data_IF_114932076069
#
_entry.id   IF_114932076069
#
_cell.length_a   1.000
_cell.length_b   1.000
_cell.length_c   1.000
_cell.angle_alpha   90.00
_cell.angle_beta   90.00
_cell.angle_gamma   90.00
#
_symmetry.space_group_name_H-M   'P 1'
#
loop_
_entity.id
_entity.type
_entity.pdbx_description
1 polymer ?
#
# COMPACT_ATOMS: atom_id res chain seq x y z
N UNK A 1 67.09 -4.43 -16.22
CA UNK A 1 65.47 -4.66 -15.12
C UNK A 1 66.40 -5.98 -13.85
N UNK A 2 66.38 -5.52 -12.58
CA UNK A 2 66.47 -6.17 -11.94
C UNK A 2 65.48 -7.67 -11.22
N UNK A 3 65.80 -8.92 -10.81
CA UNK A 3 64.49 -10.09 -10.49
C UNK A 3 63.73 -9.27 -9.29
N UNK A 4 64.02 -8.67 -9.05
CA UNK A 4 63.34 -7.86 -7.48
C UNK A 4 62.35 -7.17 -8.01
N UNK A 5 62.42 -6.07 -9.22
CA UNK A 5 61.23 -5.45 -10.14
C UNK A 5 60.47 -6.43 -11.18
N UNK A 6 60.67 -7.38 -11.08
CA UNK A 6 59.91 -7.99 -12.16
C UNK A 6 58.93 -8.65 -11.03
N UNK A 7 59.44 -9.39 -10.04
CA UNK A 7 58.99 -10.53 -8.67
C UNK A 7 57.47 -9.38 -7.97
N UNK A 8 57.86 -7.80 -7.63
CA UNK A 8 57.17 -7.16 -7.50
C UNK A 8 56.09 -6.64 -8.10
N UNK A 9 56.31 -6.01 -9.51
CA UNK A 9 55.56 -6.41 -10.66
C UNK A 9 54.43 -7.64 -10.82
N UNK A 10 54.79 -8.47 -10.34
CA UNK A 10 53.84 -9.85 -10.76
C UNK A 10 53.21 -9.92 -9.19
N UNK A 11 53.51 -9.47 -8.03
CA UNK A 11 52.97 -9.30 -7.16
C UNK A 11 51.59 -8.53 -6.83
N UNK A 12 51.79 -7.26 -7.41
CA UNK A 12 51.33 -6.18 -7.54
C UNK A 12 50.00 -6.84 -8.57
N UNK A 13 50.29 -7.44 -9.64
CA UNK A 13 49.36 -7.82 -10.26
C UNK A 13 48.73 -9.14 -10.19
N UNK A 14 49.32 -10.10 -9.37
CA UNK A 14 48.22 -10.82 -8.95
C UNK A 14 47.36 -10.34 -7.71
N UNK A 15 47.83 -9.58 -6.86
CA UNK A 15 46.73 -8.96 -5.84
C UNK A 15 45.73 -7.82 -6.84
N UNK A 16 45.88 -7.25 -7.83
CA UNK A 16 44.80 -7.40 -9.08
C UNK A 16 44.10 -7.75 -8.83
N UNK A 17 43.98 -8.99 -9.95
CA UNK A 17 43.53 -9.58 -9.88
C UNK A 17 42.65 -10.57 -9.41
N UNK A 18 42.82 -10.69 -7.81
CA UNK A 18 42.19 -11.01 -6.76
C UNK A 18 41.12 -10.25 -6.44
N UNK A 19 41.61 -9.09 -6.71
CA UNK A 19 40.51 -7.99 -6.42
C UNK A 19 39.87 -7.97 -7.31
N UNK A 20 40.06 -7.66 -8.62
CA UNK A 20 38.95 -8.05 -9.55
C UNK A 20 37.84 -8.92 -9.70
N UNK A 21 38.33 -10.27 -8.92
CA UNK A 21 37.77 -11.59 -8.99
C UNK A 21 36.59 -11.47 -7.93
N UNK A 22 37.34 -11.10 -6.31
CA UNK A 22 36.26 -10.77 -5.71
C UNK A 22 35.25 -9.88 -5.92
N UNK A 23 35.66 -8.48 -6.40
CA UNK A 23 34.41 -7.80 -6.89
C UNK A 23 33.37 -8.12 -7.53
N UNK A 24 33.97 -9.25 -8.93
CA UNK A 24 32.82 -10.19 -9.91
C UNK A 24 32.00 -10.58 -9.24
N UNK A 25 32.83 -11.97 -8.07
CA UNK A 25 31.88 -12.72 -7.25
C UNK A 25 30.64 -12.14 -6.55
N UNK A 26 31.26 -11.03 -5.76
CA UNK A 26 30.17 -10.14 -5.15
C UNK A 26 29.39 -9.44 -5.83
N UNK A 27 29.35 -9.16 -7.16
CA UNK A 27 28.68 -8.63 -7.99
C UNK A 27 27.32 -9.54 -8.82
N UNK A 28 28.22 -10.71 -8.45
CA UNK A 28 27.34 -12.29 -9.41
C UNK A 28 26.29 -12.33 -8.20
N UNK A 29 26.99 -12.71 -7.26
CA UNK A 29 25.87 -12.91 -5.58
C UNK A 29 25.05 -11.97 -5.44
N UNK A 30 25.13 -10.30 -5.71
CA UNK A 30 24.16 -9.70 -5.57
C UNK A 30 23.41 -9.85 -6.94
N UNK A 31 23.60 -9.39 -7.85
CA UNK A 31 22.72 -9.62 -9.48
C UNK A 31 21.68 -10.95 -8.78
N UNK A 32 22.38 -12.54 -8.36
CA UNK A 32 21.33 -13.36 -8.57
C UNK A 32 20.40 -13.44 -7.07
N UNK A 33 21.02 -12.71 -5.92
CA UNK A 33 19.73 -12.45 -5.08
C UNK A 33 18.72 -11.43 -5.77
N UNK A 34 18.76 -10.75 -5.95
CA UNK A 34 18.54 -9.68 -6.97
C UNK A 34 16.80 -10.51 -7.70
N UNK A 35 17.80 -11.13 -8.58
CA UNK A 35 16.41 -12.31 -9.26
C UNK A 35 15.77 -12.62 -8.34
N UNK A 36 16.26 -13.30 -7.55
CA UNK A 36 15.40 -14.40 -5.92
C UNK A 36 14.36 -13.84 -5.69
N UNK A 37 14.22 -11.92 -5.71
CA UNK A 37 13.42 -11.25 -4.58
C UNK A 37 12.28 -11.09 -5.25
N UNK A 38 11.12 -11.31 -5.20
CA UNK A 38 9.74 -11.40 -5.09
C UNK A 38 9.40 -9.38 -5.65
N UNK A 39 9.07 -9.42 -6.92
CA UNK A 39 8.31 -8.33 -7.60
C UNK A 39 7.32 -7.61 -6.34
N UNK A 40 7.01 -6.49 -5.93
CA UNK A 40 6.26 -5.98 -5.19
C UNK A 40 4.62 -6.09 -5.63
N UNK A 41 4.64 -6.35 -6.81
CA UNK A 41 2.84 -6.60 -7.71
C UNK A 41 2.80 -8.09 -7.45
N UNK A 42 3.59 -9.17 -7.07
CA UNK A 42 3.40 -10.29 -6.67
C UNK A 42 3.45 -10.69 -5.44
N UNK A 43 3.97 -10.06 -4.16
CA UNK A 43 3.75 -9.73 -2.97
C UNK A 43 2.28 -9.41 -2.58
N UNK A 44 1.70 -8.25 -3.41
CA UNK A 44 0.90 -7.57 -3.45
C UNK A 44 -0.50 -8.22 -3.78
N UNK A 45 -0.27 -9.66 -4.76
CA UNK A 45 -1.07 -10.50 -5.22
C UNK A 45 -1.59 -11.24 -3.84
N UNK A 46 -0.63 -11.83 -3.59
CA UNK A 46 -0.10 -12.72 -1.87
C UNK A 46 -0.78 -12.37 -1.09
N UNK A 47 -0.80 -10.65 -1.24
CA UNK A 47 -1.61 -10.60 0.28
C UNK A 47 -2.87 -10.09 0.07
N UNK A 48 -3.51 -10.08 -0.99
CA UNK A 48 -5.12 -10.05 -1.76
C UNK A 48 -5.64 -11.34 -1.47
N UNK A 49 -4.65 -12.45 -1.90
CA UNK A 49 -5.19 -14.07 -1.96
C UNK A 49 -5.29 -14.24 -0.11
N UNK A 50 -4.06 -13.60 0.44
CA UNK A 50 -4.41 -14.17 1.88
C UNK A 50 -5.45 -13.32 2.67
N UNK A 51 -5.85 -12.37 2.02
CA UNK A 51 -7.02 -11.57 2.35
C UNK A 51 -8.60 -12.23 1.87
N UNK A 52 -8.45 -12.48 0.94
CA UNK A 52 -9.64 -13.39 0.57
C UNK A 52 -10.06 -14.81 1.34
N UNK A 53 -8.99 -15.28 1.56
CA UNK A 53 -9.08 -16.56 2.64
C UNK A 53 -9.21 -16.25 3.95
N UNK A 54 -9.56 -14.78 4.54
CA UNK A 54 -10.14 -14.23 5.71
C UNK A 54 -11.43 -14.06 5.68
N UNK A 55 -11.86 -14.35 6.76
CA UNK A 55 -13.35 -14.09 6.76
C UNK A 55 -13.42 -12.88 7.76
N UNK A 56 -13.82 -11.67 6.80
CA UNK A 56 -13.87 -10.11 7.24
C UNK A 56 -15.65 -10.20 7.73
N UNK A 57 -16.36 -9.17 9.05
CA UNK A 57 -17.21 -8.95 9.09
C UNK A 57 -17.34 -7.07 9.28
N UNK A 58 -18.57 -7.15 8.88
CA UNK A 58 -19.04 -5.34 8.83
C UNK A 58 -19.75 -5.08 10.08
N UNK A 59 -18.51 -4.02 10.48
CA UNK A 59 -19.60 -3.50 11.81
C UNK A 59 -20.06 -2.09 11.12
N UNK A 60 -19.91 -1.42 10.09
CA UNK A 60 -20.95 -0.51 9.90
C UNK A 60 -22.16 -0.70 9.40
N UNK A 61 -22.86 0.36 9.93
CA UNK A 61 -24.65 0.23 9.23
C UNK A 61 -25.14 1.93 9.03
N UNK A 62 -25.54 1.74 7.61
CA UNK A 62 -26.39 2.36 7.15
C UNK A 62 -28.20 2.53 7.97
N UNK A 63 -28.32 3.37 8.40
CA UNK A 63 -29.67 3.33 9.20
C UNK A 63 -30.84 3.69 8.65
N UNK A 64 -30.24 4.63 7.31
CA UNK A 64 -31.52 5.20 6.52
C UNK A 64 -31.70 4.13 4.97
N UNK A 65 -31.05 3.32 4.58
CA UNK A 65 -30.75 2.66 4.06
C UNK A 65 -30.96 1.01 4.03
N UNK A 66 -30.20 1.04 5.35
CA UNK A 66 -30.81 -0.61 5.62
C UNK A 66 -29.46 -1.57 5.70
N UNK A 67 -28.55 -1.15 4.59
CA UNK A 67 -27.38 -1.92 4.16
C UNK A 67 -26.43 -1.75 5.37
N UNK A 68 -25.04 -3.01 5.35
CA UNK A 68 -24.23 -3.49 6.27
C UNK A 68 -22.98 -3.08 4.95
N UNK A 69 -21.60 -1.82 5.79
CA UNK A 69 -20.53 -1.62 5.39
C UNK A 69 -19.21 -1.83 5.88
N UNK A 70 -18.56 -1.93 5.42
CA UNK A 70 -16.92 -1.92 6.14
C UNK A 70 -16.85 -0.67 6.71
N UNK A 71 -16.22 -0.80 7.73
CA UNK A 71 -15.37 0.10 8.77
C UNK A 71 -13.85 -0.12 8.16
N UNK A 72 -13.12 0.71 8.51
CA UNK A 72 -11.92 0.47 8.36
C UNK A 72 -10.96 -0.33 9.65
N UNK A 73 -12.01 -0.30 10.47
CA UNK A 73 -11.56 -1.79 11.69
C UNK A 73 -11.96 -2.67 11.54
N UNK A 74 -12.83 -3.21 10.64
CA UNK A 74 -13.45 -4.55 9.93
C UNK A 74 -12.17 -4.91 8.89
N UNK A 75 -11.36 -4.54 8.65
CA UNK A 75 -10.37 -4.68 7.69
C UNK A 75 -8.96 -4.55 7.89
N UNK A 76 -8.00 -3.47 8.38
CA UNK A 76 -7.09 -2.56 7.99
C UNK A 76 -6.35 -3.50 9.47
N UNK A 77 -6.55 -3.76 9.83
CA UNK A 77 -5.94 -4.59 11.33
C UNK A 77 -5.52 -6.10 10.56
N UNK A 78 -6.34 -6.59 10.10
CA UNK A 78 -6.01 -7.79 9.21
C UNK A 78 -5.34 -7.58 8.33
N UNK A 79 -5.41 -6.74 7.15
CA UNK A 79 -4.31 -6.12 6.17
C UNK A 79 -3.06 -6.01 6.46
N UNK A 80 -3.12 -4.95 7.57
CA UNK A 80 -1.44 -4.95 8.17
C UNK A 80 -0.52 -5.97 8.43
N UNK A 81 -1.07 -7.09 9.27
CA UNK A 81 -0.43 -8.38 9.42
C UNK A 81 -0.58 -9.22 8.13
N UNK A 82 -1.55 -8.82 7.52
CA UNK A 82 -0.51 -9.93 6.09
C UNK A 82 -0.07 -8.66 4.71
N UNK A 83 0.03 -7.61 5.85
CA UNK A 83 1.10 -7.14 4.78
C UNK A 83 2.36 -7.14 5.49
N UNK A 84 2.78 -7.12 6.43
CA UNK A 84 4.10 -7.72 7.07
C UNK A 84 4.50 -9.15 7.24
N UNK A 85 3.23 -9.82 6.89
CA UNK A 85 3.85 -11.68 7.05
C UNK A 85 4.40 -11.79 5.17
N UNK A 86 4.39 -10.75 4.05
CA UNK A 86 4.40 -11.23 2.96
C UNK A 86 5.23 -9.73 2.73
N UNK A 87 6.15 -9.00 3.93
CA UNK A 87 7.00 -8.41 3.17
C UNK A 87 6.68 -6.91 2.32
N UNK A 88 5.64 -6.40 2.65
CA UNK A 88 5.23 -4.93 2.21
C UNK A 88 4.65 -3.96 3.15
N UNK A 89 4.90 -2.94 2.86
CA UNK A 89 4.29 -1.73 3.76
C UNK A 89 3.25 -0.36 3.27
N UNK A 90 1.76 -0.25 3.43
CA UNK A 90 1.07 0.58 3.13
C UNK A 90 1.09 1.92 4.23
N UNK A 91 1.03 2.95 3.23
CA UNK A 91 1.74 4.68 3.70
C UNK A 91 0.13 4.61 3.49
N UNK A 92 -0.56 5.85 3.49
CA UNK A 92 -1.32 7.46 2.60
C UNK A 92 -0.45 8.36 3.07
N UNK A 93 -0.80 9.18 1.92
CA UNK A 93 -0.12 11.06 1.61
C UNK A 93 -1.30 11.27 1.36
N UNK A 94 -1.71 12.58 2.02
CA UNK A 94 -2.75 13.53 1.68
C UNK A 94 -1.95 14.71 0.93
N UNK A 95 -2.46 15.33 -0.15
CA UNK A 95 -1.90 16.23 -0.73
C UNK A 95 -3.72 16.96 -0.85
N UNK A 96 -3.23 18.67 -0.89
CA UNK A 96 -4.93 19.32 -1.16
C UNK A 96 -5.64 19.15 -2.80
N UNK A 97 -5.08 18.08 -3.28
CA UNK A 97 -6.29 17.88 -4.42
C UNK A 97 -5.99 16.09 -4.86
N UNK A 98 -5.01 15.31 -3.95
CA UNK A 98 -5.38 13.75 -4.37
C UNK A 98 -4.50 13.45 -3.05
N UNK A 99 -5.36 12.07 -3.07
CA UNK A 99 -4.77 11.20 -1.48
C UNK A 99 -3.96 9.83 -2.52
N UNK A 100 -3.51 9.34 -1.80
CA UNK A 100 -2.15 8.51 -2.49
C UNK A 100 -2.19 7.22 -1.26
N UNK A 101 -2.31 6.17 -1.56
CA UNK A 101 -1.72 4.88 -1.01
C UNK A 101 -0.72 4.49 -1.49
N UNK A 102 0.39 4.16 -0.76
CA UNK A 102 1.52 3.71 -1.38
C UNK A 102 1.66 2.06 -0.62
N UNK A 103 1.98 1.23 -1.65
CA UNK A 103 2.38 -0.45 -1.13
C UNK A 103 3.35 -0.66 -1.78
N UNK A 104 4.71 -0.38 -0.86
CA UNK A 104 5.96 -0.16 -0.87
C UNK A 104 6.34 -2.11 -0.41
N UNK A 105 7.60 -2.44 -0.90
CA UNK A 105 8.17 -3.45 -0.55
C UNK A 105 9.31 -3.03 0.58
N UNK A 106 9.54 -3.77 1.66
CA UNK A 106 10.33 -3.87 2.89
C UNK A 106 11.88 -3.42 2.72
N UNK A 107 11.79 -4.20 1.76
CA UNK A 107 13.33 -4.58 1.23
C UNK A 107 14.13 -3.88 0.23
N UNK A 108 13.38 -3.29 -0.60
CA UNK A 108 13.57 -3.15 -1.90
C UNK A 108 13.13 -1.57 -1.81
N UNK A 109 12.95 -0.55 -1.93
CA UNK A 109 12.33 0.83 -1.52
C UNK A 109 12.34 1.13 -2.89
N UNK A 110 13.05 0.83 -3.97
CA UNK A 110 12.56 1.55 -5.40
C UNK A 110 11.59 0.55 -6.13
N UNK A 111 10.86 -0.48 -5.21
CA UNK A 111 9.64 -1.19 -5.48
C UNK A 111 8.41 -0.51 -5.05
N UNK A 112 7.49 -0.44 -5.64
CA UNK A 112 6.24 0.51 -4.94
C UNK A 112 5.13 0.48 -5.88
N UNK A 113 3.61 0.35 -5.38
CA UNK A 113 2.65 0.34 -5.97
C UNK A 113 1.49 1.75 -5.26
N UNK A 114 1.29 2.73 -6.29
CA UNK A 114 0.49 3.54 -5.88
C UNK A 114 -0.67 3.68 -6.32
N UNK A 115 -1.98 3.66 -5.21
CA UNK A 115 -3.85 3.93 -5.89
C UNK A 115 -3.80 5.19 -5.36
N UNK A 116 -4.73 6.05 -6.12
CA UNK A 116 -4.46 7.36 -6.25
C UNK A 116 -5.85 7.78 -6.28
N UNK A 117 -6.43 8.79 -5.57
CA UNK A 117 -8.29 8.79 -4.90
C UNK A 117 -8.02 10.52 -5.10
N UNK A 118 -9.21 11.15 -6.27
CA UNK A 118 -9.09 12.72 -5.84
C UNK A 118 -10.10 13.33 -4.50
N UNK A 119 -8.89 14.09 -4.04
CA UNK A 119 -9.92 14.87 -2.85
C UNK A 119 -11.37 15.35 -3.22
N UNK A 120 -12.13 15.50 -2.20
CA UNK A 120 -13.45 15.51 -2.38
C UNK A 120 -13.77 16.39 -0.99
N UNK A 121 -14.78 17.02 -0.82
CA UNK A 121 -15.10 18.09 0.22
C UNK A 121 -16.57 17.50 1.13
N UNK A 122 -16.67 17.45 2.33
CA UNK A 122 -17.87 17.07 3.42
C UNK A 122 -18.22 18.81 3.82
N UNK A 123 -19.24 18.76 3.89
CA UNK A 123 -20.65 19.67 4.84
C UNK A 123 -21.10 19.07 5.93
N UNK A 124 -21.01 18.48 6.40
CA UNK A 124 -21.98 17.91 8.10
C UNK A 124 -22.44 19.06 8.66
N UNK A 125 -23.42 18.83 8.74
CA UNK A 125 -24.74 19.54 9.43
C UNK A 125 -23.88 19.73 11.30
N UNK A 126 -23.74 20.44 11.72
CA UNK A 126 -22.74 20.53 12.90
C UNK A 126 -21.17 20.55 13.40
N UNK A 127 -20.37 20.43 12.32
CA UNK A 127 -19.65 20.18 12.12
C UNK A 127 -18.40 21.66 11.64
N UNK A 128 -17.49 21.23 12.37
CA UNK A 128 -16.51 22.69 12.04
C UNK A 128 -15.70 22.20 11.16
N UNK A 129 -14.61 22.77 10.22
CA UNK A 129 -13.95 22.68 9.17
C UNK A 129 -13.16 21.37 9.19
N UNK A 130 -12.51 21.67 10.32
CA UNK A 130 -11.15 20.34 10.89
C UNK A 130 -12.16 19.42 10.68
N UNK A 131 -13.52 19.00 11.36
CA UNK A 131 -13.75 17.49 11.48
C UNK A 131 -14.38 17.14 9.77
N UNK A 132 -15.20 18.24 9.09
CA UNK A 132 -15.30 17.92 7.72
C UNK A 132 -14.13 16.97 7.31
N UNK A 133 -13.26 18.06 7.46
CA UNK A 133 -11.59 17.54 6.58
C UNK A 133 -11.82 16.06 7.09
N UNK A 134 -11.56 15.68 8.70
CA UNK A 134 -11.12 14.23 8.77
C UNK A 134 -12.78 13.36 8.72
N UNK A 135 -13.56 14.05 8.13
CA UNK A 135 -15.11 12.72 7.29
C UNK A 135 -14.15 12.10 6.08
N UNK A 136 -13.41 13.24 5.70
CA UNK A 136 -13.27 13.06 4.01
C UNK A 136 -12.02 12.80 3.48
N UNK A 137 -11.25 12.62 4.78
CA UNK A 137 -9.73 11.75 4.98
C UNK A 137 -10.11 10.19 5.39
N UNK A 138 -11.03 9.91 6.59
CA UNK A 138 -11.88 8.73 6.55
C UNK A 138 -11.94 8.08 5.31
N UNK A 139 -13.28 8.94 4.91
CA UNK A 139 -13.50 7.79 3.76
C UNK A 139 -12.63 7.79 2.36
N UNK A 140 -11.88 8.42 2.20
CA UNK A 140 -10.97 8.39 1.18
C UNK A 140 -9.93 7.35 1.42
N UNK A 141 -9.20 7.35 2.84
CA UNK A 141 -8.75 6.19 3.38
C UNK A 141 -9.24 4.64 3.21
N UNK A 142 -10.67 4.84 3.55
CA UNK A 142 -11.23 3.52 3.54
C UNK A 142 -11.37 3.27 2.00
N UNK A 143 -11.45 3.89 0.88
CA UNK A 143 -11.71 3.42 -0.61
C UNK A 143 -9.83 3.21 -1.13
N UNK A 144 -9.33 4.13 -0.78
CA UNK A 144 -7.87 3.64 -1.12
C UNK A 144 -7.45 2.23 -0.65
N UNK A 145 -7.39 1.77 0.28
CA UNK A 145 -7.59 0.36 1.23
C UNK A 145 -8.37 -0.81 0.60
N UNK A 146 -9.62 -0.36 0.00
CA UNK A 146 -10.97 -1.47 -0.76
C UNK A 146 -10.54 -1.26 -2.26
N UNK A 147 -9.99 -0.42 -2.78
CA UNK A 147 -9.27 -0.55 -4.16
C UNK A 147 -8.25 -1.42 -4.11
N UNK A 148 -7.11 -1.26 -3.58
CA UNK A 148 -5.66 -1.43 -3.63
C UNK A 148 -5.77 -2.95 -2.90
N UNK A 149 -6.83 -3.49 -1.93
CA UNK A 149 -6.91 -4.86 -1.37
C UNK A 149 -8.12 -6.38 -2.23
N UNK A 150 -8.56 -5.16 -3.40
CA UNK A 150 -9.73 -5.42 -4.37
C UNK A 150 -10.70 -6.20 -3.32
N UNK A 151 -11.13 -5.26 -1.64
CA UNK A 151 -12.48 -5.64 -1.37
C UNK A 151 -13.57 -5.56 -1.81
N UNK A 152 -14.31 -6.95 -2.35
CA UNK A 152 -15.44 -6.61 -2.79
C UNK A 152 -16.79 -5.89 -1.93
N UNK A 153 -17.46 -4.90 -2.17
CA UNK A 153 -18.70 -4.77 -1.32
C UNK A 153 -19.63 -4.93 -2.25
N UNK A 154 -21.03 -5.35 -1.91
CA UNK A 154 -22.33 -5.66 -2.45
C UNK A 154 -22.51 -4.01 -3.65
N UNK A 155 -22.51 -4.62 -4.45
CA UNK A 155 -23.10 -3.34 -5.67
C UNK A 155 -23.95 -2.24 -5.04
N UNK A 156 -24.00 -1.65 -3.89
CA UNK A 156 -25.18 -1.22 -3.47
C UNK A 156 -25.77 0.57 -4.21
N UNK A 157 -25.26 0.54 -4.79
CA UNK A 157 -25.10 2.10 -6.05
C UNK A 157 -26.41 1.54 -6.62
N UNK A 158 -26.55 0.52 -6.84
CA UNK A 158 -27.75 0.47 -8.10
C UNK A 158 -29.29 0.50 -7.29
N UNK A 159 -28.97 -0.03 -6.05
CA UNK A 159 -30.26 -0.10 -5.05
C UNK A 159 -30.48 1.34 -5.04
N UNK A 160 -30.06 2.62 -5.14
CA UNK A 160 -29.92 4.00 -4.40
C UNK A 160 -30.21 4.87 -5.87
N UNK A 161 -30.33 4.33 -6.84
CA UNK A 161 -30.37 5.28 -7.27
C UNK A 161 -31.67 6.05 -8.09
N UNK A 162 -32.41 5.61 -7.29
CA UNK A 162 -34.08 6.49 -7.46
C UNK A 162 -34.29 7.12 -6.44
N UNK A 163 -33.49 7.12 -5.45
CA UNK A 163 -33.79 8.35 -4.20
C UNK A 163 -32.98 9.19 -4.45
N UNK A 164 -33.88 11.02 -4.95
CA UNK A 164 -33.33 11.83 -4.84
C UNK A 164 -33.43 12.37 -3.75
N UNK A 165 -31.81 12.22 -3.60
CA UNK A 165 -31.23 12.37 -1.81
C UNK A 165 -31.25 13.84 -1.72
N UNK A 166 -32.54 14.40 -0.98
CA UNK A 166 -32.50 15.89 -0.61
C UNK A 166 -31.65 15.98 1.06
N UNK A 167 -30.31 16.39 0.64
CA UNK A 167 -29.16 16.59 1.19
C UNK A 167 -30.00 17.06 2.81
N UNK A 168 -30.89 17.07 2.97
CA UNK A 168 -31.31 18.02 4.02
C UNK A 168 -30.78 17.72 5.62
N UNK A 169 -31.01 16.31 5.86
CA UNK A 169 -31.27 15.48 7.30
C UNK A 169 -30.32 14.20 7.80
N UNK A 170 -28.91 14.63 6.73
CA UNK A 170 -28.13 13.63 7.60
C UNK A 170 -27.36 14.05 8.66
N UNK A 171 -26.80 13.57 9.57
CA UNK A 171 -25.87 14.04 10.48
C UNK A 171 -24.76 12.72 10.30
N UNK A 172 -23.56 13.37 10.48
CA UNK A 172 -22.34 12.97 10.24
C UNK A 172 -22.28 11.65 10.80
N UNK A 173 -22.38 11.74 11.69
CA UNK A 173 -22.29 9.64 12.21
C UNK A 173 -23.28 8.94 11.50
N UNK A 174 -24.05 9.31 10.50
CA UNK A 174 -24.65 8.07 9.34
C UNK A 174 -23.60 8.11 8.18
N UNK A 175 -22.58 8.57 8.17
CA UNK A 175 -20.90 8.77 7.00
C UNK A 175 -20.27 8.08 7.31
N UNK A 176 -19.77 8.00 8.95
CA UNK A 176 -18.46 7.55 9.50
C UNK A 176 -18.54 6.17 9.83
#
# INVERSE_FOLDING_TARGET
>A
MSLESQMTNGRDVMDQQMFHDQVMMEKEIIDNNKEKTMSVHKKLMQARLKLQDTHLTKSGHNKFAGYKYFELGDFLPTIQKICNDVGICGHITFYTDIAILTIADIDDSNQFIEFKCPMSTAALKGCHDVQNLGAVLTYIRRYLWVNAFEIVESDVVDASAGAVIKMKDTKAEDFI
#
